data_IF_643748095187
#
_entry.id   IF_643748095187
#
_cell.length_a   1.000
_cell.length_b   1.000
_cell.length_c   1.000
_cell.angle_alpha   90.00
_cell.angle_beta   90.00
_cell.angle_gamma   90.00
#
_symmetry.space_group_name_H-M   'P 1'
#
loop_
_entity.id
_entity.type
_entity.pdbx_description
1 polymer ?
#
# COMPACT_ATOMS: atom_id res chain seq x y z
N UNK A 1 5.04 -22.58 4.72
CA UNK A 1 5.97 -22.83 5.29
C UNK A 1 5.80 -22.34 6.34
N UNK A 2 6.68 -22.60 7.74
CA UNK A 2 7.15 -21.60 9.02
C UNK A 2 8.58 -21.36 8.60
N UNK A 3 8.96 -20.17 8.59
CA UNK A 3 10.29 -19.29 8.25
C UNK A 3 10.56 -18.88 10.29
N UNK A 4 11.61 -18.99 10.79
CA UNK A 4 12.44 -18.25 11.77
C UNK A 4 11.98 -17.26 12.07
N UNK A 5 11.65 -15.97 11.27
CA UNK A 5 11.60 -14.60 10.95
C UNK A 5 12.27 -14.28 10.02
N UNK A 6 12.53 -12.82 9.79
CA UNK A 6 13.37 -11.79 8.84
C UNK A 6 13.07 -10.77 9.42
N UNK A 7 14.21 -9.54 8.81
CA UNK A 7 14.16 -8.20 9.53
C UNK A 7 12.81 -7.42 9.96
N UNK A 8 12.48 -7.26 10.90
CA UNK A 8 11.04 -6.33 11.69
C UNK A 8 10.36 -7.63 11.99
N UNK A 9 10.67 -8.64 11.98
CA UNK A 9 9.39 -9.71 12.82
C UNK A 9 10.05 -10.88 13.38
N UNK A 10 9.00 -11.65 14.35
CA UNK A 10 9.82 -12.80 14.40
C UNK A 10 9.08 -13.54 13.53
N UNK A 11 8.84 -15.21 14.31
CA UNK A 11 8.56 -16.56 13.33
C UNK A 11 7.36 -15.96 12.24
N UNK A 12 7.04 -16.64 11.10
CA UNK A 12 6.13 -16.49 10.18
C UNK A 12 5.83 -17.61 9.73
N UNK A 13 4.12 -17.35 8.77
CA UNK A 13 3.95 -18.66 7.91
C UNK A 13 4.18 -17.96 6.64
N UNK A 14 4.96 -18.85 5.64
CA UNK A 14 5.03 -18.18 4.64
C UNK A 14 4.07 -19.11 3.71
N UNK A 15 3.68 -18.41 2.70
CA UNK A 15 2.52 -18.71 1.88
C UNK A 15 2.61 -18.06 0.09
N UNK A 16 2.25 -18.72 -0.36
CA UNK A 16 1.79 -18.06 -1.78
C UNK A 16 0.62 -17.54 -1.73
N UNK A 17 -0.01 -16.28 -2.89
CA UNK A 17 -1.34 -16.11 -3.42
C UNK A 17 -1.43 -17.42 -4.74
N UNK A 18 -2.58 -17.58 -5.22
CA UNK A 18 -2.54 -17.98 -6.59
C UNK A 18 -2.13 -17.84 -7.51
N UNK A 19 -1.60 -16.80 -7.36
CA UNK A 19 -0.61 -15.82 -8.57
C UNK A 19 0.55 -15.99 -8.62
N UNK A 20 0.72 -16.27 -6.84
CA UNK A 20 2.16 -16.66 -6.90
C UNK A 20 2.96 -15.46 -5.90
N UNK A 21 2.45 -14.63 -5.28
CA UNK A 21 3.17 -13.82 -5.01
C UNK A 21 3.28 -14.01 -3.53
N UNK A 22 4.34 -13.91 -2.92
CA UNK A 22 4.75 -14.29 -1.55
C UNK A 22 4.19 -13.68 -0.55
N UNK A 23 3.50 -13.96 0.50
CA UNK A 23 3.17 -13.30 1.69
C UNK A 23 3.24 -14.12 2.78
N UNK A 24 3.52 -13.36 4.22
CA UNK A 24 4.20 -13.96 5.50
C UNK A 24 2.80 -12.93 6.34
N UNK A 25 2.18 -14.09 7.48
CA UNK A 25 1.81 -14.14 9.00
C UNK A 25 2.12 -14.16 10.19
N UNK A 26 2.89 -13.33 10.26
CA UNK A 26 3.25 -12.96 11.61
C UNK A 26 2.42 -12.27 12.74
N UNK A 27 3.32 -12.55 14.17
CA UNK A 27 2.63 -12.54 15.05
C UNK A 27 3.55 -11.22 16.34
N UNK A 28 4.77 -11.62 16.09
CA UNK A 28 5.82 -10.41 16.90
C UNK A 28 6.94 -9.84 15.80
N UNK A 29 7.04 -8.16 16.35
CA UNK A 29 7.10 -7.27 15.54
C UNK A 29 8.28 -6.90 16.22
N UNK A 30 9.31 -6.82 15.40
CA UNK A 30 10.23 -6.08 16.38
C UNK A 30 10.04 -4.08 15.65
N UNK A 31 9.94 -3.46 17.56
CA UNK A 31 9.46 -1.73 16.99
C UNK A 31 10.95 -1.47 16.56
N UNK A 32 10.92 -0.43 15.74
CA UNK A 32 11.75 0.60 15.42
C UNK A 32 12.15 1.38 16.28
N UNK A 33 14.03 1.26 16.94
CA UNK A 33 14.58 2.38 18.08
C UNK A 33 15.16 3.52 17.17
N UNK A 34 14.95 4.74 17.11
CA UNK A 34 15.83 5.44 16.44
C UNK A 34 17.22 5.43 17.88
N UNK A 35 18.30 6.34 16.80
CA UNK A 35 19.25 6.26 17.54
C UNK A 35 20.10 7.59 17.29
N UNK A 36 20.85 7.79 18.50
CA UNK A 36 21.52 9.52 17.61
C UNK A 36 21.32 10.40 17.54
N UNK A 37 21.40 11.07 16.03
CA UNK A 37 21.07 12.07 16.15
C UNK A 37 19.33 12.18 15.18
N UNK A 38 18.99 11.00 15.33
CA UNK A 38 17.89 10.52 14.63
C UNK A 38 16.56 10.46 16.26
N UNK A 39 17.22 10.07 17.29
CA UNK A 39 16.23 10.74 18.84
C UNK A 39 15.85 11.31 18.99
N UNK A 40 14.19 10.89 19.50
CA UNK A 40 13.66 12.10 19.56
C UNK A 40 13.49 12.75 21.00
N UNK A 41 12.92 13.77 21.37
CA UNK A 41 12.80 14.16 22.66
C UNK A 41 11.43 14.55 23.36
N UNK A 42 10.53 13.68 22.25
CA UNK A 42 8.84 13.74 22.64
C UNK A 42 8.51 11.78 22.92
N UNK A 43 8.63 11.65 23.81
CA UNK A 43 8.17 10.00 23.94
C UNK A 43 7.04 9.03 23.46
N UNK A 44 6.32 10.42 23.03
CA UNK A 44 5.31 9.31 21.80
C UNK A 44 5.49 9.19 20.28
N UNK A 45 7.24 9.79 20.16
CA UNK A 45 7.33 9.81 18.80
C UNK A 45 8.53 8.81 18.11
N UNK A 46 8.61 7.91 17.60
CA UNK A 46 9.58 6.72 17.09
C UNK A 46 10.87 7.68 16.92
N UNK A 47 11.10 8.79 15.98
CA UNK A 47 11.79 9.41 15.70
C UNK A 47 11.50 10.83 15.42
N UNK A 48 13.13 11.39 15.60
CA UNK A 48 12.85 13.48 15.30
C UNK A 48 12.59 13.16 14.00
N UNK A 49 11.45 14.23 13.87
CA UNK A 49 11.18 14.69 12.14
C UNK A 49 12.40 14.90 11.52
N UNK A 50 12.72 14.57 10.33
CA UNK A 50 13.74 14.81 9.04
C UNK A 50 13.61 16.15 9.06
N UNK A 51 14.78 16.41 8.61
CA UNK A 51 14.89 18.31 8.25
C UNK A 51 14.39 18.41 7.18
N UNK A 52 14.46 17.51 6.29
CA UNK A 52 14.01 17.93 4.85
C UNK A 52 12.86 16.50 4.24
N UNK A 53 12.24 17.07 3.21
CA UNK A 53 11.22 16.21 3.06
C UNK A 53 9.83 16.45 3.56
N UNK A 54 9.29 15.84 3.17
CA UNK A 54 7.75 15.81 3.43
C UNK A 54 7.42 13.96 4.37
N UNK A 55 6.96 14.38 5.35
CA UNK A 55 7.49 12.71 6.34
C UNK A 55 6.45 12.08 5.95
N UNK A 56 5.97 10.93 5.33
CA UNK A 56 5.09 9.66 5.23
C UNK A 56 4.20 9.55 6.93
N UNK A 57 3.24 9.30 7.12
CA UNK A 57 2.86 8.88 8.28
C UNK A 57 2.96 7.08 8.41
N UNK A 58 2.62 6.29 7.45
CA UNK A 58 2.10 5.05 7.41
C UNK A 58 2.14 4.59 6.00
N UNK A 59 2.91 2.90 6.37
CA UNK A 59 2.34 2.68 4.63
C UNK A 59 0.53 2.63 4.60
N UNK A 60 0.41 2.55 4.07
CA UNK A 60 -1.19 2.56 3.80
C UNK A 60 -1.58 1.28 3.31
N UNK A 61 -1.46 1.10 2.03
CA UNK A 61 -1.58 0.18 1.01
C UNK A 61 -1.04 -1.13 -0.16
N UNK A 62 -1.10 -1.77 -0.52
CA UNK A 62 -0.33 -2.87 -1.42
C UNK A 62 -1.33 -2.93 -2.50
N UNK A 63 -0.76 -3.08 -3.85
CA UNK A 63 -1.93 -3.31 -4.49
C UNK A 63 -0.42 -4.29 -5.39
N UNK A 64 -0.92 -5.51 -6.14
CA UNK A 64 -0.26 -6.61 -6.81
C UNK A 64 -1.28 -6.53 -8.30
N UNK A 65 -0.33 -7.61 -9.44
CA UNK A 65 -1.01 -7.63 -10.72
C UNK A 65 -1.26 -8.66 -10.68
N UNK A 66 -2.35 -9.23 -10.91
CA UNK A 66 -2.99 -10.84 -11.19
C UNK A 66 -3.27 -11.04 -12.66
N UNK A 67 -3.41 -12.39 -13.27
CA UNK A 67 -4.52 -12.84 -14.26
C UNK A 67 -5.85 -12.78 -14.20
N UNK A 68 -5.86 -13.49 -12.43
CA UNK A 68 -7.15 -13.77 -11.99
C UNK A 68 -7.53 -12.97 -10.68
N UNK A 69 -8.05 -12.39 -11.23
CA UNK A 69 -8.12 -11.14 -9.89
C UNK A 69 -9.23 -11.48 -9.22
N UNK A 70 -9.99 -12.11 -9.54
CA UNK A 70 -11.43 -12.81 -8.54
C UNK A 70 -11.04 -13.89 -7.84
N UNK A 71 -9.71 -14.59 -8.36
CA UNK A 71 -9.28 -15.51 -7.43
C UNK A 71 -8.35 -15.09 -6.41
N UNK A 72 -7.65 -14.04 -6.58
CA UNK A 72 -7.23 -13.66 -5.40
C UNK A 72 -7.84 -13.29 -5.07
N UNK A 73 -9.06 -12.18 -5.29
CA UNK A 73 -9.74 -11.77 -3.81
C UNK A 73 -10.49 -12.65 -2.99
N UNK A 74 -10.83 -13.60 -3.79
CA UNK A 74 -11.51 -15.13 -3.16
C UNK A 74 -10.81 -15.56 -2.60
N UNK A 75 -9.38 -15.96 -3.01
CA UNK A 75 -8.25 -16.51 -1.78
C UNK A 75 -8.61 -15.48 -0.52
N UNK A 76 -8.19 -13.95 -0.68
CA UNK A 76 -8.21 -13.13 0.30
C UNK A 76 -8.78 -13.13 1.61
N UNK A 77 -10.85 -13.01 1.31
CA UNK A 77 -11.77 -13.00 1.97
C UNK A 77 -11.94 -15.03 2.61
N UNK A 78 -11.38 -15.86 2.02
CA UNK A 78 -11.41 -17.59 2.32
C UNK A 78 -10.73 -17.52 3.57
N UNK A 79 -9.49 -17.05 2.91
CA UNK A 79 -8.48 -18.26 3.61
C UNK A 79 -7.95 -16.94 4.60
N UNK A 80 -7.95 -15.72 4.50
CA UNK A 80 -7.18 -14.69 5.61
C UNK A 80 -8.52 -13.27 6.05
N UNK A 81 -9.75 -13.67 5.64
CA UNK A 81 -10.93 -13.00 6.13
C UNK A 81 -11.21 -11.58 6.10
N UNK A 82 -10.48 -11.08 5.08
CA UNK A 82 -10.77 -10.14 4.32
C UNK A 82 -12.06 -10.12 3.66
N UNK A 83 -12.54 -8.71 3.80
CA UNK A 83 -13.79 -8.33 3.53
C UNK A 83 -13.42 -7.66 1.98
N UNK A 84 -14.43 -7.83 0.52
CA UNK A 84 -14.41 -6.99 -0.45
C UNK A 84 -15.02 -5.76 -0.59
N UNK A 85 -14.19 -4.59 -0.24
CA UNK A 85 -14.65 -3.18 -0.71
C UNK A 85 -15.29 -2.96 -2.10
N UNK A 86 -14.49 -2.80 -2.86
CA UNK A 86 -15.34 -2.29 -4.06
C UNK A 86 -14.18 -3.47 -5.17
N UNK A 87 -15.11 -3.15 -6.63
CA UNK A 87 -14.18 -3.56 -7.68
C UNK A 87 -14.97 -3.53 -9.14
N UNK A 88 -13.66 -3.78 -9.79
CA UNK A 88 -14.56 -3.25 -11.40
C UNK A 88 -14.18 -4.29 -12.10
N UNK A 89 -15.48 -4.16 -12.94
CA UNK A 89 -15.94 -5.52 -13.49
C UNK A 89 -16.18 -4.54 -15.28
N UNK A 90 -14.79 -5.62 -15.81
CA UNK A 90 -15.15 -5.14 -17.44
C UNK A 90 -16.39 -5.30 -17.97
N UNK A 91 -16.77 -5.09 -18.86
CA UNK A 91 -17.80 -4.56 -19.61
C UNK A 91 -18.26 -6.01 -20.53
N UNK A 92 -16.84 -6.92 -20.88
CA UNK A 92 -17.02 -7.84 -21.33
C UNK A 92 -17.37 -9.05 -20.12
N UNK A 93 -17.08 -8.69 -18.78
CA UNK A 93 -17.09 -10.04 -17.94
C UNK A 93 -15.99 -10.05 -17.58
N UNK A 94 -16.14 -10.38 -16.06
CA UNK A 94 -14.57 -10.19 -15.50
C UNK A 94 -13.86 -9.47 -15.08
N UNK A 95 -13.28 -9.17 -13.48
CA UNK A 95 -12.99 -8.28 -12.45
C UNK A 95 -11.62 -8.05 -13.06
N UNK A 96 -11.58 -6.88 -13.42
CA UNK A 96 -10.08 -5.56 -13.62
C UNK A 96 -9.79 -5.06 -12.35
N UNK A 97 -10.27 -5.42 -11.14
CA UNK A 97 -9.81 -4.90 -9.82
C UNK A 97 -10.68 -5.26 -8.75
N UNK A 98 -9.87 -5.04 -7.70
CA UNK A 98 -10.56 -5.63 -5.94
C UNK A 98 -9.61 -4.82 -5.49
N UNK A 99 -10.24 -4.35 -4.23
CA UNK A 99 -10.14 -3.19 -3.14
C UNK A 99 -10.79 -4.63 -1.93
N UNK A 100 -9.67 -5.18 -1.16
CA UNK A 100 -10.12 -5.64 -0.12
C UNK A 100 -9.51 -5.41 1.33
N UNK A 101 -10.16 -5.04 2.92
CA UNK A 101 -9.51 -4.55 3.95
C UNK A 101 -10.07 -5.30 5.20
N UNK A 102 -9.91 -5.74 6.18
CA UNK A 102 -9.69 -6.54 8.00
C UNK A 102 -9.69 -5.26 8.58
N UNK A 103 -9.94 -3.70 8.24
CA UNK A 103 -9.98 -2.48 8.97
C UNK A 103 -11.12 -1.73 8.52
N UNK A 104 -11.87 -0.56 9.29
CA UNK A 104 -12.30 0.00 8.41
C UNK A 104 -11.52 1.28 7.40
N UNK A 105 -10.27 1.05 6.66
CA UNK A 105 -9.75 1.07 5.59
C UNK A 105 -10.65 0.61 4.28
N UNK A 106 -10.72 1.53 3.40
CA UNK A 106 -11.24 1.36 2.06
C UNK A 106 -10.51 -0.27 1.36
N UNK A 107 -9.28 -0.37 1.55
CA UNK A 107 -8.47 -1.79 1.55
C UNK A 107 -6.70 -1.63 2.45
N UNK A 108 -6.17 -2.11 2.27
CA UNK A 108 -4.95 -2.51 2.57
C UNK A 108 -4.14 -3.21 1.19
N UNK A 109 -5.24 -4.04 1.22
CA UNK A 109 -4.28 -4.82 -0.16
C UNK A 109 -5.77 -4.86 -1.64
N UNK A 110 -4.77 -4.52 -2.44
CA UNK A 110 -5.82 -4.76 -3.70
C UNK A 110 -4.90 -5.62 -4.92
N UNK A 111 -6.28 -5.97 -5.52
CA UNK A 111 -5.65 -7.00 -7.22
C UNK A 111 -6.13 -5.98 -8.10
N UNK A 112 -5.06 -5.77 -9.66
CA UNK A 112 -5.13 -5.27 -10.89
C UNK A 112 -5.16 -6.21 -11.84
N UNK A 113 -5.98 -6.17 -12.62
CA UNK A 113 -5.27 -7.15 -13.82
C UNK A 113 -4.22 -6.69 -15.13
N UNK A 114 -3.49 -7.51 -14.84
CA UNK A 114 -2.34 -7.22 -15.52
C UNK A 114 -2.38 -7.63 -16.74
N UNK A 115 -2.68 -6.64 -17.94
CA UNK A 115 -2.99 -6.90 -18.84
C UNK A 115 -1.79 -6.76 -19.55
N UNK A 116 -0.26 -6.16 -19.48
CA UNK A 116 1.04 -6.56 -19.88
C UNK A 116 2.07 -7.57 -19.60
N UNK A 117 1.68 -7.98 -18.33
CA UNK A 117 1.95 -8.92 -18.14
C UNK A 117 1.36 -10.80 -17.85
N UNK A 118 2.34 -11.30 -16.83
CA UNK A 118 2.29 -12.77 -16.55
C UNK A 118 1.01 -12.76 -15.00
N UNK A 119 1.05 -11.56 -14.67
CA UNK A 119 0.62 -11.53 -13.02
C UNK A 119 1.78 -12.15 -11.78
N UNK A 120 1.30 -11.92 -10.78
CA UNK A 120 2.49 -12.19 -9.64
C UNK A 120 3.39 -11.09 -9.71
N UNK A 121 3.00 -9.93 -9.95
CA UNK A 121 3.87 -8.72 -9.88
C UNK A 121 3.52 -7.35 -8.77
N UNK A 122 4.22 -6.58 -8.12
CA UNK A 122 3.99 -5.65 -7.67
C UNK A 122 3.31 -4.60 -8.79
N UNK A 123 2.43 -4.03 -8.45
CA UNK A 123 1.51 -2.69 -8.87
C UNK A 123 1.98 -1.62 -8.25
N UNK A 124 1.88 -1.27 -6.89
CA UNK A 124 2.47 0.04 -6.49
C UNK A 124 2.49 -0.53 -4.52
N UNK A 125 3.14 0.18 -4.19
CA UNK A 125 3.33 0.61 -2.43
C UNK A 125 2.77 2.02 -2.17
N UNK A 126 1.67 1.72 -1.56
CA UNK A 126 0.98 3.06 -0.97
C UNK A 126 1.67 3.98 0.55
N UNK A 127 2.07 4.96 0.66
CA UNK A 127 2.40 5.70 1.54
C UNK A 127 1.25 6.77 1.78
N UNK A 128 0.25 7.03 2.97
CA UNK A 128 -0.21 8.11 3.62
C UNK A 128 0.79 9.05 4.47
N UNK A 129 0.03 10.43 3.92
CA UNK A 129 0.65 11.45 4.24
C UNK A 129 0.01 11.87 5.38
N UNK A 130 -1.35 12.17 5.59
CA UNK A 130 -2.34 12.73 6.43
C UNK A 130 -3.12 13.76 6.22
N UNK A 131 -2.73 14.39 5.43
CA UNK A 131 -3.57 15.80 4.84
C UNK A 131 -3.22 16.05 3.52
N UNK A 132 -4.42 16.39 2.51
CA UNK A 132 -4.23 16.59 0.67
C UNK A 132 -3.19 17.62 0.97
N UNK A 133 -3.02 19.00 1.57
CA UNK A 133 -1.76 19.57 0.73
C UNK A 133 -0.57 19.23 1.11
N UNK A 134 -0.19 18.16 1.61
CA UNK A 134 1.50 17.54 1.65
C UNK A 134 1.70 17.27 0.20
N UNK A 135 0.52 16.85 -0.17
CA UNK A 135 0.95 16.33 -1.68
C UNK A 135 1.39 16.92 -2.49
N UNK A 136 0.66 18.59 -2.29
CA UNK A 136 1.22 19.61 -3.05
C UNK A 136 2.81 20.09 -2.93
N UNK A 137 3.22 19.93 -1.42
CA UNK A 137 4.84 20.04 -1.01
C UNK A 137 5.24 18.81 -1.04
N UNK A 138 5.40 17.40 -1.52
CA UNK A 138 5.65 16.68 -1.87
C UNK A 138 6.00 16.82 -3.44
N UNK A 139 4.85 17.00 -4.14
CA UNK A 139 5.28 17.73 -5.51
C UNK A 139 6.29 18.58 -5.97
N UNK A 140 6.35 19.34 -5.17
CA UNK A 140 7.59 20.48 -5.46
C UNK A 140 8.32 20.08 -5.99
N UNK A 141 8.75 19.66 -4.46
CA UNK A 141 9.95 18.53 -4.00
C UNK A 141 10.36 17.80 -5.12
N UNK A 142 9.29 16.76 -6.14
CA UNK A 142 9.71 15.95 -6.64
C UNK A 142 10.14 16.88 -8.04
N UNK A 143 9.56 17.62 -8.19
CA UNK A 143 9.54 18.39 -9.26
C UNK A 143 10.90 19.58 -9.70
N UNK A 144 11.38 19.76 -8.14
CA UNK A 144 12.67 20.72 -8.01
C UNK A 144 14.09 19.59 -8.09
N UNK A 145 13.73 18.40 -7.28
CA UNK A 145 14.59 17.19 -7.52
C UNK A 145 14.46 16.28 -9.02
N UNK A 146 13.97 17.00 -9.91
CA UNK A 146 13.45 16.36 -11.67
C UNK A 146 13.04 14.68 -11.21
N UNK A 147 12.27 14.75 -10.15
CA UNK A 147 11.57 13.43 -10.38
C UNK A 147 10.19 13.44 -11.11
N UNK A 148 10.10 12.23 -12.04
CA UNK A 148 8.77 12.47 -12.48
C UNK A 148 7.48 12.09 -11.98
N UNK A 149 6.47 12.62 -12.42
CA UNK A 149 5.23 12.39 -11.54
C UNK A 149 4.55 11.56 -12.75
N UNK A 150 3.97 10.55 -12.32
CA UNK A 150 3.17 9.68 -13.49
C UNK A 150 2.01 10.17 -13.47
N UNK A 151 1.53 10.37 -12.22
CA UNK A 151 0.28 10.95 -12.22
C UNK A 151 -0.25 11.57 -10.69
N UNK A 152 -1.62 12.52 -10.63
CA UNK A 152 -1.53 13.08 -9.59
C UNK A 152 -0.61 14.56 -9.47
N UNK A 153 -1.08 15.41 -8.44
CA UNK A 153 -2.57 15.07 -7.37
C UNK A 153 -3.77 15.35 -7.83
N UNK A 154 -4.56 13.73 -7.94
CA UNK A 154 -5.75 13.64 -8.18
C UNK A 154 -6.85 12.97 -7.72
N UNK A 155 -8.09 12.88 -7.58
CA UNK A 155 -9.01 11.95 -6.91
C UNK A 155 -9.18 10.56 -7.77
N UNK A 156 -9.39 9.84 -7.12
CA UNK A 156 -9.66 8.37 -7.30
C UNK A 156 -11.01 8.39 -7.52
N UNK A 157 -12.03 7.42 -8.64
CA UNK A 157 -13.11 7.27 -8.30
C UNK A 157 -13.32 5.81 -7.45
N UNK A 158 -12.77 5.35 -7.62
CA UNK A 158 -12.08 3.75 -6.54
C UNK A 158 -11.68 4.53 -5.40
N UNK A 159 -12.35 4.19 -4.09
CA UNK A 159 -12.07 4.52 -2.87
C UNK A 159 -12.45 6.02 -2.18
N UNK A 160 -12.54 6.84 -3.60
CA UNK A 160 -12.32 8.35 -3.30
C UNK A 160 -11.04 9.15 -2.93
N UNK A 161 -9.92 8.23 -2.60
CA UNK A 161 -8.57 9.10 -2.06
C UNK A 161 -8.01 9.61 -3.08
N UNK A 162 -7.15 10.55 -2.52
CA UNK A 162 -6.19 11.68 -3.54
C UNK A 162 -4.44 11.23 -4.11
N UNK A 163 -4.42 10.51 -4.65
CA UNK A 163 -3.01 9.85 -5.21
C UNK A 163 -1.95 10.92 -6.10
N UNK A 164 -0.80 10.62 -5.55
CA UNK A 164 0.12 11.31 -6.55
C UNK A 164 1.22 9.91 -6.94
N UNK A 165 1.46 9.62 -7.91
CA UNK A 165 2.32 8.02 -8.52
C UNK A 165 3.62 8.69 -9.10
N UNK A 166 4.63 7.92 -8.30
CA UNK A 166 5.84 8.10 -9.10
C UNK A 166 6.51 7.05 -8.96
N UNK A 167 7.78 6.99 -9.97
CA UNK A 167 8.71 5.54 -9.47
C UNK A 167 10.10 5.97 -8.36
N UNK A 168 10.56 4.86 -7.92
CA UNK A 168 11.53 5.04 -7.02
C UNK A 168 12.45 4.66 -7.91
N UNK A 169 14.02 5.09 -7.15
CA UNK A 169 14.98 4.47 -8.05
C UNK A 169 15.43 3.28 -8.58
N UNK A 170 14.92 2.39 -8.05
CA UNK A 170 14.85 0.69 -8.10
C UNK A 170 13.45 0.22 -9.07
N UNK A 171 12.70 1.20 -9.82
CA UNK A 171 11.72 1.36 -10.58
C UNK A 171 10.37 0.59 -10.23
N UNK A 172 10.14 0.68 -8.83
CA UNK A 172 8.83 0.20 -8.56
C UNK A 172 7.99 1.19 -8.26
N UNK A 173 6.82 0.97 -8.72
CA UNK A 173 5.52 2.63 -8.75
C UNK A 173 5.41 2.28 -6.83
N UNK A 174 5.39 3.85 -6.50
CA UNK A 174 4.82 4.19 -5.14
C UNK A 174 3.56 5.34 -5.80
N UNK A 175 2.67 5.04 -4.61
CA UNK A 175 1.96 5.92 -4.61
C UNK A 175 1.84 6.63 -3.11
N UNK A 176 1.54 8.02 -3.08
CA UNK A 176 1.17 8.93 -1.58
C UNK A 176 -0.05 9.13 -1.89
N UNK A 177 -1.00 9.04 -0.43
CA UNK A 177 -1.73 9.15 -0.31
C UNK A 177 -2.11 10.35 0.57
N UNK A 178 -2.90 11.73 -0.03
CA UNK A 178 -3.11 13.03 0.84
C UNK A 178 -4.31 13.04 1.64
N UNK A 179 -4.99 12.12 1.08
CA UNK A 179 -6.43 11.82 1.42
C UNK A 179 -6.82 10.18 1.24
N UNK A 180 -7.34 9.44 2.83
CA UNK A 180 -7.63 8.29 2.67
C UNK A 180 -8.59 7.74 1.99
N UNK A 181 -9.82 8.67 1.34
CA UNK A 181 -10.68 8.18 0.98
C UNK A 181 -12.04 8.55 2.34
N UNK A 182 -12.81 7.21 2.07
CA UNK A 182 -13.93 7.23 2.85
C UNK A 182 -13.54 6.07 3.62
N UNK A 183 -14.19 5.68 5.16
CA UNK A 183 -13.87 4.56 5.81
C UNK A 183 -15.15 3.84 6.28
N UNK A 184 -15.03 2.41 6.08
CA UNK A 184 -16.77 1.59 6.39
C UNK A 184 -16.54 1.32 8.02
N UNK A 185 -17.28 1.51 8.97
CA UNK A 185 -17.84 0.64 10.05
C UNK A 185 -18.59 -0.06 9.65
N UNK A 186 -18.88 -1.20 10.24
CA UNK A 186 -19.50 -2.30 10.30
C UNK A 186 -20.77 -2.46 11.46
N UNK A 187 -21.64 -2.53 11.64
CA UNK A 187 -21.94 -2.74 13.25
C UNK A 187 -21.91 -4.08 13.44
#
# INVERSE_FOLDING_TARGET
>A
AWIDGDIGHGPAYRFTTPEGHQMEIFWEVEWYQASGALESRLPNRPQKRPARGVPVRRLDHINLFAKDVKRCGDFMMEALGFQLREYIEARTGGYKGVWLSVSPLVHEIAFMYDEAGPGGRLHHICYWYGYPHQLWEVGDLFRENRIHIELGPAKHGITQAMPLYVYEPGGNRVELFGDIGYLIFEP
#
